data_IF_068396588754
#
_entry.id   IF_068396588754
#
_cell.length_a   1.000
_cell.length_b   1.000
_cell.length_c   1.000
_cell.angle_alpha   90.00
_cell.angle_beta   90.00
_cell.angle_gamma   90.00
#
_symmetry.space_group_name_H-M   'P 1'
#
loop_
_entity.id
_entity.type
_entity.pdbx_description
1 polymer ?
#
# COMPACT_ATOMS: atom_id res chain seq x y z
N UNK A 1 -3.39 15.50 -36.53
CA UNK A 1 -4.21 14.63 -36.82
C UNK A 1 -4.30 13.76 -35.39
N UNK A 2 -5.36 14.18 -34.46
CA UNK A 2 -4.97 13.70 -33.23
C UNK A 2 -4.94 11.87 -33.01
N UNK A 3 -4.11 11.44 -32.30
CA UNK A 3 -4.01 9.81 -32.27
C UNK A 3 -5.25 9.66 -31.04
N UNK A 4 -6.14 8.97 -31.32
CA UNK A 4 -7.02 8.99 -30.26
C UNK A 4 -6.54 7.00 -29.59
N UNK A 5 -5.96 7.89 -28.49
CA UNK A 5 -5.76 6.91 -27.60
C UNK A 5 -6.27 5.59 -26.47
N UNK A 6 -7.21 6.25 -27.17
CA UNK A 6 -8.16 5.28 -26.98
C UNK A 6 -9.39 3.63 -27.44
N UNK A 7 -8.33 4.05 -28.68
CA UNK A 7 -8.94 2.97 -29.87
C UNK A 7 -7.90 1.73 -29.64
N UNK A 8 -6.45 1.77 -29.00
CA UNK A 8 -5.79 0.63 -28.54
C UNK A 8 -6.91 -0.52 -27.77
N UNK A 9 -6.69 -1.53 -28.85
CA UNK A 9 -7.47 -2.90 -28.08
C UNK A 9 -6.58 -3.18 -26.32
N UNK A 10 -6.98 -3.10 -25.77
CA UNK A 10 -6.71 -3.12 -24.27
C UNK A 10 -6.32 -4.43 -24.25
N UNK A 11 -5.67 -4.97 -24.50
CA UNK A 11 -4.89 -6.61 -24.78
C UNK A 11 -4.97 -7.77 -23.32
N UNK A 12 -4.75 -6.84 -22.43
CA UNK A 12 -4.86 -7.49 -21.57
C UNK A 12 -6.06 -6.86 -20.08
N UNK A 13 -6.62 -7.95 -19.97
CA UNK A 13 -7.93 -7.91 -19.12
C UNK A 13 -7.50 -7.04 -17.98
N UNK A 14 -8.77 -6.16 -17.38
CA UNK A 14 -8.39 -5.31 -16.37
C UNK A 14 -7.86 -6.42 -14.81
N UNK A 15 -7.18 -6.46 -14.23
CA UNK A 15 -7.23 -7.42 -13.22
C UNK A 15 -8.60 -7.58 -12.32
N UNK A 16 -9.36 -8.49 -12.36
CA UNK A 16 -10.60 -8.44 -11.99
C UNK A 16 -10.25 -9.39 -10.28
N UNK A 17 -9.05 -9.92 -10.12
CA UNK A 17 -8.88 -10.23 -8.75
C UNK A 17 -7.56 -9.46 -8.33
N UNK A 18 -7.80 -9.21 -7.37
CA UNK A 18 -6.63 -8.64 -5.73
C UNK A 18 -5.85 -9.89 -5.93
N UNK A 19 -4.48 -9.48 -6.63
CA UNK A 19 -3.26 -10.68 -6.61
C UNK A 19 -2.28 -9.89 -5.47
N UNK A 20 -2.53 -10.66 -4.38
CA UNK A 20 -1.61 -10.32 -3.20
C UNK A 20 0.35 -11.14 -3.06
N UNK A 21 0.91 -10.39 -4.06
CA UNK A 21 2.21 -10.92 -4.42
C UNK A 21 3.14 -11.47 -3.46
N UNK A 22 3.68 -12.62 -3.23
CA UNK A 22 4.70 -12.68 -2.06
C UNK A 22 5.39 -11.53 -1.43
N UNK A 23 5.97 -10.72 -2.13
CA UNK A 23 6.86 -9.52 -1.55
C UNK A 23 5.59 -8.85 -1.08
N UNK A 24 4.40 -8.57 -1.50
CA UNK A 24 3.45 -7.74 -0.46
C UNK A 24 2.81 -7.62 0.78
N UNK A 25 3.11 -9.16 0.70
CA UNK A 25 2.39 -10.11 2.02
C UNK A 25 3.67 -10.12 3.04
N UNK A 26 5.39 -10.29 2.46
CA UNK A 26 5.86 -10.04 3.26
C UNK A 26 6.50 -8.95 4.07
N UNK A 27 6.18 -7.90 2.92
CA UNK A 27 5.96 -6.43 3.42
C UNK A 27 5.27 -5.96 4.29
N UNK A 28 3.95 -6.64 4.10
CA UNK A 28 2.36 -6.28 4.62
C UNK A 28 3.00 -6.84 6.50
N UNK A 29 3.05 -8.30 6.25
CA UNK A 29 3.67 -8.88 7.63
C UNK A 29 4.28 -8.22 8.53
N UNK A 30 5.60 -7.43 7.90
CA UNK A 30 6.66 -6.67 8.64
C UNK A 30 6.45 -5.66 9.30
N UNK A 31 5.57 -4.55 7.98
CA UNK A 31 4.66 -3.27 8.47
C UNK A 31 4.02 -3.53 9.66
N UNK A 32 3.35 -4.65 9.53
CA UNK A 32 2.20 -5.19 10.70
C UNK A 32 3.06 -5.49 12.24
N UNK A 33 3.75 -5.95 12.04
CA UNK A 33 4.95 -5.91 13.35
C UNK A 33 5.62 -5.09 13.98
N UNK A 34 5.78 -3.42 12.90
CA UNK A 34 6.26 -2.37 13.42
C UNK A 34 5.73 -1.29 13.95
N UNK A 35 4.79 -1.68 12.98
CA UNK A 35 3.82 -0.02 13.25
C UNK A 35 3.13 -0.13 14.59
N UNK A 36 3.30 0.91 15.04
CA UNK A 36 2.54 1.46 16.60
C UNK A 36 1.33 1.55 16.31
N UNK A 37 0.33 0.74 16.95
CA UNK A 37 -0.99 0.86 17.42
C UNK A 37 -1.81 1.71 17.84
N UNK A 38 -1.15 2.38 18.46
CA UNK A 38 -1.74 3.60 19.12
C UNK A 38 -1.67 4.70 17.73
N UNK A 39 -1.47 4.93 17.00
CA UNK A 39 -1.24 5.74 16.13
C UNK A 39 -2.30 5.30 14.66
N UNK A 40 -2.66 4.45 15.13
CA UNK A 40 -3.84 3.90 14.08
C UNK A 40 -4.77 4.62 14.28
N UNK A 41 -5.87 5.20 13.51
CA UNK A 41 -7.39 5.76 13.98
C UNK A 41 -8.58 5.13 12.88
N UNK A 42 -9.12 4.20 13.28
CA UNK A 42 -9.88 4.00 12.75
C UNK A 42 -11.44 5.69 12.44
N UNK A 43 -11.92 5.29 11.60
CA UNK A 43 -13.19 6.52 10.70
C UNK A 43 -13.94 5.62 9.77
N UNK A 44 -14.74 6.02 9.91
CA UNK A 44 -16.29 5.26 9.32
C UNK A 44 -16.48 3.49 9.59
N UNK A 45 -15.81 2.67 10.53
CA UNK A 45 -15.50 1.52 10.73
C UNK A 45 -15.28 0.89 9.55
N UNK A 46 -15.10 1.06 7.98
CA UNK A 46 -14.31 0.31 6.98
C UNK A 46 -12.95 1.32 6.74
N UNK A 47 -12.66 2.34 6.78
CA UNK A 47 -11.58 2.71 6.88
C UNK A 47 -10.73 3.23 8.02
N UNK A 48 -9.30 3.56 8.02
CA UNK A 48 -8.27 3.32 9.09
C UNK A 48 -7.75 4.64 8.43
N UNK A 49 -6.91 5.59 9.37
CA UNK A 49 -6.02 6.24 8.85
C UNK A 49 -4.34 5.81 9.92
N UNK A 50 -3.56 5.88 8.34
CA UNK A 50 -2.24 5.26 8.98
C UNK A 50 -1.64 6.40 8.72
N UNK A 51 -0.51 6.46 10.06
CA UNK A 51 0.97 7.64 9.90
C UNK A 51 1.81 7.07 8.16
N UNK A 52 2.02 8.30 7.57
CA UNK A 52 3.13 8.16 6.78
C UNK A 52 4.62 7.64 7.79
N UNK A 53 5.93 7.23 7.29
CA UNK A 53 6.68 7.03 7.70
C UNK A 53 7.75 8.63 8.04
N UNK A 54 6.77 9.47 7.66
CA UNK A 54 7.54 10.92 7.45
C UNK A 54 6.30 11.76 8.58
N UNK A 55 5.29 11.18 9.02
CA UNK A 55 4.22 11.80 9.70
C UNK A 55 4.75 12.22 11.13
N UNK A 56 4.80 13.79 11.12
CA UNK A 56 5.30 14.28 12.45
C UNK A 56 4.16 14.63 13.74
N UNK A 57 2.66 14.81 12.72
CA UNK A 57 1.49 14.78 13.79
C UNK A 57 1.01 13.69 14.05
N UNK A 58 -0.05 13.66 15.18
CA UNK A 58 -0.88 12.08 15.25
C UNK A 58 -1.77 12.52 14.11
N UNK A 59 -2.66 11.57 14.24
CA UNK A 59 -2.86 10.98 13.00
C UNK A 59 -4.81 11.80 13.50
N UNK A 60 -5.12 11.92 14.76
CA UNK A 60 -6.33 12.59 14.65
C UNK A 60 -5.99 14.34 14.63
N UNK A 61 -5.50 15.13 14.65
CA UNK A 61 -5.16 15.99 13.93
C UNK A 61 -4.69 16.21 12.61
N UNK A 62 -4.45 15.22 12.43
CA UNK A 62 -4.28 15.41 10.32
C UNK A 62 -6.13 15.10 9.78
N UNK A 63 -6.66 14.47 10.79
CA UNK A 63 -8.16 14.02 10.29
C UNK A 63 -8.89 15.41 10.34
N UNK A 64 -8.61 15.79 11.45
CA UNK A 64 -9.41 17.26 11.56
C UNK A 64 -9.09 18.14 10.56
N UNK A 65 -7.58 18.74 10.21
CA UNK A 65 -7.32 19.51 9.05
C UNK A 65 -7.77 19.05 7.65
N UNK A 66 -8.17 17.41 7.57
CA UNK A 66 -8.06 16.32 6.52
C UNK A 66 -9.79 17.41 6.13
N UNK A 67 -10.36 17.06 7.11
CA UNK A 67 -11.95 17.51 7.07
C UNK A 67 -12.52 18.82 6.76
N UNK A 68 -11.57 19.81 7.54
CA UNK A 68 -11.96 21.50 7.27
C UNK A 68 -11.38 21.24 5.85
N UNK A 69 -10.44 20.97 5.08
CA UNK A 69 -10.35 21.21 3.73
C UNK A 69 -9.39 22.65 3.11
N UNK A 70 -8.89 23.32 4.62
CA UNK A 70 -8.66 24.53 4.29
C UNK A 70 -7.57 24.66 3.44
N UNK A 71 -7.06 24.05 2.69
CA UNK A 71 -5.85 24.21 2.17
C UNK A 71 -5.58 25.99 1.68
N UNK A 72 -4.55 26.02 1.38
CA UNK A 72 -4.13 27.95 0.67
C UNK A 72 -3.40 27.55 -0.65
N UNK A 73 -2.99 26.33 -0.62
CA UNK A 73 -2.46 25.53 -2.09
C UNK A 73 -2.52 24.66 -2.26
N UNK A 74 -2.49 23.80 -3.75
CA UNK A 74 -1.78 22.50 -3.96
C UNK A 74 -0.82 21.77 -3.41
N UNK A 75 0.39 23.00 -3.35
CA UNK A 75 1.85 22.15 -2.53
C UNK A 75 1.20 22.07 -1.06
N UNK A 76 0.38 23.05 -0.50
CA UNK A 76 -0.01 22.51 0.60
C UNK A 76 -0.75 20.80 1.01
N UNK A 77 -1.88 21.39 0.18
CA UNK A 77 -2.60 19.88 0.49
C UNK A 77 -1.63 18.65 -0.14
N UNK A 78 -0.23 18.71 -0.76
CA UNK A 78 0.35 17.39 -0.79
C UNK A 78 0.87 17.44 -0.03
N UNK A 79 1.72 18.21 0.74
CA UNK A 79 2.37 17.70 1.72
C UNK A 79 1.12 17.47 2.92
N UNK A 80 0.61 18.05 3.40
CA UNK A 80 -0.79 17.17 3.95
C UNK A 80 -1.30 15.58 3.66
N UNK A 81 -1.57 15.19 2.39
CA UNK A 81 -1.46 14.30 1.83
C UNK A 81 -0.38 13.13 1.88
N UNK A 82 0.76 13.61 2.09
CA UNK A 82 1.89 12.85 1.93
C UNK A 82 2.04 12.03 3.57
N UNK A 83 1.54 12.96 4.72
CA UNK A 83 1.81 12.57 6.32
C UNK A 83 0.65 11.30 6.58
N UNK A 84 -0.72 11.31 6.28
CA UNK A 84 -1.30 9.58 6.21
C UNK A 84 -1.94 9.01 5.06
N UNK A 85 -2.38 7.99 5.46
CA UNK A 85 -2.54 6.96 4.26
C UNK A 85 -4.21 7.19 4.79
N UNK A 86 -5.35 7.05 4.69
CA UNK A 86 -6.55 6.32 4.42
C UNK A 86 -6.73 4.97 3.58
N UNK A 87 -6.58 3.80 4.49
CA UNK A 87 -6.71 2.76 4.08
C UNK A 87 -7.98 1.76 4.75
N UNK A 88 -8.36 0.90 3.57
CA UNK A 88 -9.28 -0.25 4.18
C UNK A 88 -9.09 -1.16 3.90
N UNK A 89 -9.03 -2.12 4.04
CA UNK A 89 -8.72 -3.73 4.66
C UNK A 89 -8.96 -4.20 3.53
N UNK A 90 -7.79 -4.74 3.12
CA UNK A 90 -8.01 -5.24 1.52
C UNK A 90 -8.63 -4.90 -0.25
N UNK A 91 -8.63 -3.79 0.49
CA UNK A 91 -9.72 -2.68 -0.69
C UNK A 91 -8.69 -2.11 -1.25
N UNK A 92 -8.40 -0.89 -0.57
CA UNK A 92 -8.08 0.36 -1.00
C UNK A 92 -7.15 0.90 -0.06
N UNK A 93 -5.87 2.01 -0.59
CA UNK A 93 -5.32 2.91 -0.17
C UNK A 93 -4.99 3.83 -0.58
N UNK A 94 -4.74 5.24 0.48
CA UNK A 94 -4.55 6.07 -0.47
C UNK A 94 -2.60 6.42 -0.32
N UNK A 95 -2.03 5.41 -0.28
CA UNK A 95 -0.18 5.91 -0.27
C UNK A 95 -0.31 4.96 -2.12
N UNK A 96 0.93 5.78 -2.45
CA UNK A 96 1.30 5.86 -4.42
C UNK A 96 1.23 4.69 -4.36
N UNK A 97 1.64 3.77 -3.74
CA UNK A 97 1.59 1.93 -4.42
C UNK A 97 -0.12 1.49 -4.28
N UNK A 98 -0.66 1.81 -3.36
CA UNK A 98 -1.84 1.66 -3.52
C UNK A 98 -2.82 2.17 -4.77
N UNK A 99 -2.40 3.57 -4.74
CA UNK A 99 -3.09 3.94 -6.14
C UNK A 99 -2.43 3.35 -7.36
N UNK A 100 -1.61 2.61 -7.11
CA UNK A 100 -0.84 2.50 -8.38
C UNK A 100 -1.29 0.80 -8.78
N UNK A 101 -1.41 0.26 -8.09
CA UNK A 101 -1.02 -1.29 -7.82
C UNK A 101 -2.37 -1.95 -7.01
N UNK A 102 -3.42 -1.28 -6.98
CA UNK A 102 -4.86 -1.38 -6.03
C UNK A 102 -4.30 -2.11 -4.61
N UNK A 103 -3.24 -2.71 -4.58
CA UNK A 103 -2.75 -3.97 -3.41
C UNK A 103 -1.67 -2.99 -2.69
N UNK A 104 -1.35 -2.75 -1.78
CA UNK A 104 -0.30 -2.27 -1.03
C UNK A 104 -0.04 -3.12 0.53
N UNK A 105 0.90 -3.09 0.92
CA UNK A 105 1.62 -3.56 2.29
C UNK A 105 0.76 -3.38 4.01
N UNK A 106 0.04 -1.73 3.32
CA UNK A 106 -0.82 -1.10 4.22
C UNK A 106 -2.53 -2.09 4.55
N UNK A 107 -2.85 -1.71 3.40
CA UNK A 107 -4.36 -2.86 3.18
C UNK A 107 -4.00 -4.20 3.40
N UNK A 108 -3.04 -5.03 3.20
CA UNK A 108 -2.79 -6.18 3.42
C UNK A 108 -2.64 -6.74 5.34
N UNK A 109 -1.43 -5.01 5.43
CA UNK A 109 -0.94 -5.01 7.03
C UNK A 109 -2.23 -5.00 7.80
N UNK A 110 -3.06 -3.76 7.51
CA UNK A 110 -4.20 -4.00 8.43
C UNK A 110 -4.75 -5.26 8.42
N UNK A 111 -5.23 -5.73 7.35
CA UNK A 111 -5.78 -7.49 7.35
C UNK A 111 -5.22 -8.38 8.09
N UNK A 112 -3.70 -8.26 8.00
CA UNK A 112 -3.15 -9.37 9.12
C UNK A 112 -3.35 -9.04 10.46
N UNK A 113 -3.81 -7.67 10.60
CA UNK A 113 -3.52 -7.03 12.41
C UNK A 113 -4.65 -7.24 12.99
N UNK A 114 -6.00 -7.02 12.12
CA UNK A 114 -7.43 -7.38 12.13
C UNK A 114 -7.66 -9.10 12.07
N UNK A 115 -6.76 -10.08 11.78
CA UNK A 115 -7.18 -11.20 11.35
C UNK A 115 -7.78 -11.72 9.85
N UNK A 116 -8.43 -10.89 9.52
CA UNK A 116 -9.23 -10.90 8.49
C UNK A 116 -8.30 -11.45 7.00
N UNK A 117 -6.79 -11.46 7.46
CA UNK A 117 -5.95 -12.20 6.51
C UNK A 117 -5.05 -13.23 7.18
N UNK A 118 -5.28 -14.85 6.59
CA UNK A 118 -4.04 -15.76 7.08
C UNK A 118 -2.83 -15.31 6.63
N UNK A 119 -1.22 -14.99 7.29
CA UNK A 119 -0.26 -14.91 6.51
C UNK A 119 -0.03 -16.12 5.84
N UNK A 120 0.64 -16.45 4.95
CA UNK A 120 1.25 -17.70 4.70
C UNK A 120 2.17 -18.38 5.17
N UNK A 121 2.80 -19.40 5.87
CA UNK A 121 3.79 -20.00 6.24
C UNK A 121 5.11 -19.67 6.37
N UNK A 122 5.30 -19.75 4.60
CA UNK A 122 6.69 -19.33 3.96
C UNK A 122 6.74 -18.23 4.07
N UNK A 123 6.41 -16.71 4.50
CA UNK A 123 6.28 -15.99 4.58
C UNK A 123 6.37 -14.94 5.64
N UNK A 124 5.85 -16.07 7.12
CA UNK A 124 6.84 -16.13 8.78
C UNK A 124 8.13 -16.33 8.55
N UNK A 125 8.41 -17.39 7.91
CA UNK A 125 9.99 -18.01 8.12
C UNK A 125 10.62 -17.32 7.43
N UNK A 126 10.43 -16.18 6.54
CA UNK A 126 11.48 -15.69 5.52
C UNK A 126 12.00 -14.54 6.40
N UNK A 127 13.72 -14.59 6.97
CA UNK A 127 14.02 -13.69 7.78
C UNK A 127 14.48 -12.52 6.98
N UNK A 128 14.21 -11.63 7.37
CA UNK A 128 14.70 -10.23 6.66
C UNK A 128 16.32 -10.23 6.27
N UNK A 129 16.55 -9.51 5.33
CA UNK A 129 17.76 -8.60 5.05
C UNK A 129 19.19 -9.74 5.13
N UNK A 130 19.05 -10.98 4.53
CA UNK A 130 19.82 -11.28 3.95
C UNK A 130 20.33 -10.61 2.58
N UNK A 131 21.67 -9.70 2.96
CA UNK A 131 22.11 -8.88 2.17
C UNK A 131 22.37 -9.58 1.01
N UNK A 132 21.60 -8.94 -0.32
CA UNK A 132 22.04 -9.86 -1.10
C UNK A 132 23.48 -10.04 -1.65
N UNK A 133 24.02 -11.58 -1.69
CA UNK A 133 24.85 -11.56 -2.08
C UNK A 133 25.83 -10.34 -3.01
N UNK A 134 27.03 -9.73 -2.61
CA UNK A 134 27.72 -8.82 -4.25
C UNK A 134 28.21 -9.83 -5.44
N UNK A 135 26.88 -9.55 -6.38
CA UNK A 135 27.02 -10.14 -7.77
C UNK A 135 25.84 -10.92 -8.27
N UNK A 136 25.56 -10.39 -9.31
CA UNK A 136 24.47 -10.93 -10.28
C UNK A 136 22.99 -10.71 -10.19
N UNK A 137 22.89 -10.01 -10.78
CA UNK A 137 20.95 -9.95 -10.93
C UNK A 137 20.49 -11.42 -10.61
N UNK A 138 19.13 -11.96 -10.17
CA UNK A 138 18.74 -13.22 -10.29
C UNK A 138 18.22 -13.52 -11.41
N UNK A 139 18.36 -14.83 -11.36
CA UNK A 139 18.45 -15.12 -13.09
C UNK A 139 17.18 -14.93 -13.76
N UNK A 140 17.44 -14.42 -14.59
CA UNK A 140 16.06 -14.07 -15.56
C UNK A 140 14.67 -15.15 -15.37
N UNK A 141 13.66 -14.86 -15.04
CA UNK A 141 12.38 -15.97 -14.85
C UNK A 141 12.36 -16.71 -16.94
N UNK A 142 12.92 -17.61 -17.39
CA UNK A 142 12.18 -18.35 -18.05
C UNK A 142 11.26 -18.06 -18.49
N UNK A 143 10.88 -17.47 -19.99
CA UNK A 143 9.86 -17.13 -20.94
C UNK A 143 8.98 -18.75 -20.46
N UNK A 144 7.46 -18.46 -20.17
CA UNK A 144 6.69 -19.74 -20.54
C UNK A 144 6.76 -19.46 -22.12
N UNK A 145 8.01 -20.71 -22.86
CA UNK A 145 7.33 -20.86 -24.17
C UNK A 145 6.01 -21.75 -24.19
N UNK A 146 5.35 -20.67 -24.40
CA UNK A 146 4.03 -21.77 -24.74
C UNK A 146 4.22 -22.15 -26.11
#
# INVERSE_FOLDING_TARGET
>A
MLKDWSEGSITSPFANNTFISLDTELQAYQWSLTINRSQILNWFNTYYIVPSSSATLATSNWLEQYQLGQWQSFEEFVVWQKLCWLVSPLTSCTCPVGLKQYTCKHSVGLAIMFNMYQVADKTRWEPLGKRRGKGRPKKVRTALLM
#
